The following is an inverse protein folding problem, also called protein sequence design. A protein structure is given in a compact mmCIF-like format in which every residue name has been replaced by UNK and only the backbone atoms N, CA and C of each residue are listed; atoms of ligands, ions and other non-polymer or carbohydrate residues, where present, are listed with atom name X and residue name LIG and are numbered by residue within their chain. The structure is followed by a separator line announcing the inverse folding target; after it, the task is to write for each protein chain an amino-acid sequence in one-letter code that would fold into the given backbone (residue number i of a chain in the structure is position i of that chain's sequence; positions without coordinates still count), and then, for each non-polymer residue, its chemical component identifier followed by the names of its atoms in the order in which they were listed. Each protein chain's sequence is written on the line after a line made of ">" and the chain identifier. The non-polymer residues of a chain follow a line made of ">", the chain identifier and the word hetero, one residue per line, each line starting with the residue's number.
data_IF_699167717159
#
_entry.id   IF_699167717159
#
_cell.length_a   1.000
_cell.length_b   1.000
_cell.length_c   1.000
_cell.angle_alpha   90.00
_cell.angle_beta   90.00
_cell.angle_gamma   90.00
#
_symmetry.space_group_name_H-M   'P 1'
#
loop_
_entity.id
_entity.type
_entity.pdbx_description
1 polymer ?
#
# COMPACT_ATOMS: atom_id res chain seq x y z
N UNK A 1 -15.06 10.81 0.66
CA UNK A 1 -14.16 11.88 1.40
C UNK A 1 -13.03 11.40 1.28
N UNK A 2 -11.81 12.01 0.67
CA UNK A 2 -10.39 11.36 0.74
C UNK A 2 -10.15 11.45 2.45
N UNK A 3 -9.16 10.72 2.72
CA UNK A 3 -8.51 10.29 3.68
C UNK A 3 -7.36 11.77 3.86
N UNK A 4 -7.36 12.36 4.99
CA UNK A 4 -6.16 13.36 4.87
C UNK A 4 -4.95 12.16 5.17
N UNK A 5 -4.94 11.45 6.13
CA UNK A 5 -3.98 10.91 6.07
C UNK A 5 -3.87 9.50 5.74
N UNK A 6 -4.15 9.09 4.60
CA UNK A 6 -3.87 7.66 4.46
C UNK A 6 -3.01 6.66 4.71
N UNK A 7 -2.77 5.48 5.21
CA UNK A 7 -2.51 4.28 6.19
C UNK A 7 -1.72 3.65 5.10
N UNK A 8 -0.57 3.12 4.96
CA UNK A 8 0.55 2.41 3.88
C UNK A 8 -0.68 1.08 4.50
N UNK A 9 -1.25 0.92 3.11
CA UNK A 9 -1.63 -0.69 3.39
C UNK A 9 -0.73 -1.51 4.17
N UNK A 10 0.62 -1.87 4.11
CA UNK A 10 1.51 -2.79 5.31
C UNK A 10 0.97 -2.62 6.87
N UNK A 11 0.20 -1.55 7.05
CA UNK A 11 0.42 -1.37 8.56
C UNK A 11 -1.18 -2.08 8.64
N UNK A 12 -2.56 -2.52 7.43
CA UNK A 12 -3.62 -3.46 7.98
C UNK A 12 -2.92 -5.14 7.86
N UNK A 13 -1.70 -5.29 7.16
CA UNK A 13 -1.23 -6.53 6.52
C UNK A 13 -0.59 -7.37 7.94
N UNK A 14 0.08 -6.16 8.31
CA UNK A 14 0.30 -6.58 9.89
C UNK A 14 -0.61 -6.64 11.47
N UNK A 15 -1.47 -5.78 11.30
CA UNK A 15 -2.80 -6.07 12.05
C UNK A 15 -3.39 -7.33 11.56
N UNK A 16 -3.35 -7.56 10.38
CA UNK A 16 -4.07 -8.95 10.13
C UNK A 16 -3.21 -10.27 10.61
N UNK A 17 -1.80 -9.83 10.84
CA UNK A 17 -1.14 -11.20 10.86
C UNK A 17 -1.36 -11.20 13.16
N UNK A 18 -1.47 -10.01 12.93
CA UNK A 18 -1.40 -9.88 14.61
C UNK A 18 -2.73 -10.80 15.47
N UNK A 19 -3.72 -10.18 14.68
CA UNK A 19 -5.19 -10.95 14.90
C UNK A 19 -5.03 -12.42 14.45
N UNK A 20 -4.73 -12.73 13.66
CA UNK A 20 -4.63 -14.19 13.36
C UNK A 20 -3.16 -14.85 13.98
N UNK A 21 -2.53 -13.89 14.83
CA UNK A 21 -1.95 -14.80 15.84
C UNK A 21 -0.35 -15.34 15.20
N UNK A 22 0.03 -14.52 13.82
CA UNK A 22 0.86 -15.52 12.98
C UNK A 22 2.15 -14.96 13.00
N UNK A 23 3.54 -15.42 13.46
CA UNK A 23 4.42 -14.41 13.05
C UNK A 23 4.67 -14.14 11.23
N UNK A 24 5.00 -13.64 11.20
CA UNK A 24 5.73 -12.72 10.06
C UNK A 24 6.60 -13.58 8.90
N UNK A 25 7.14 -14.82 10.01
CA UNK A 25 7.96 -15.93 9.24
C UNK A 25 7.23 -16.76 8.48
N UNK A 26 5.90 -17.30 9.68
CA UNK A 26 4.69 -17.87 8.87
C UNK A 26 3.89 -17.60 7.46
N UNK A 27 3.69 -16.43 7.92
CA UNK A 27 2.87 -15.76 6.43
C UNK A 27 3.52 -15.63 5.63
N UNK A 28 5.12 -15.04 5.92
CA UNK A 28 6.16 -14.80 4.35
C UNK A 28 6.07 -16.47 3.77
N UNK A 29 6.29 -17.53 4.61
CA UNK A 29 6.43 -19.16 3.87
C UNK A 29 5.25 -19.41 3.40
N UNK A 30 3.91 -19.07 3.74
CA UNK A 30 2.58 -19.23 2.93
C UNK A 30 2.36 -18.37 1.71
N UNK A 31 2.94 -17.54 1.81
CA UNK A 31 3.04 -16.23 0.78
C UNK A 31 3.97 -16.54 -0.49
N UNK A 32 4.55 -17.49 0.31
CA UNK A 32 5.70 -17.60 -0.84
C UNK A 32 6.62 -16.13 -1.40
N UNK A 33 6.92 -15.61 -0.16
CA UNK A 33 7.66 -14.33 -0.20
C UNK A 33 8.47 -14.44 0.96
N UNK A 34 9.88 -13.87 1.02
CA UNK A 34 10.68 -13.65 1.91
C UNK A 34 9.99 -13.16 3.36
N UNK A 35 10.50 -13.45 4.15
CA UNK A 35 10.13 -13.15 5.68
C UNK A 35 11.01 -10.89 4.99
N UNK A 36 12.07 -10.99 4.59
CA UNK A 36 12.78 -9.32 5.03
C UNK A 36 11.14 -9.03 3.68
N UNK A 37 10.92 -9.40 2.44
CA UNK A 37 10.20 -9.08 1.66
C UNK A 37 8.49 -7.96 2.21
N UNK A 38 8.07 -9.43 3.25
CA UNK A 38 6.95 -9.04 4.07
C UNK A 38 7.20 -8.11 4.73
N UNK A 39 8.44 -8.43 5.75
CA UNK A 39 8.52 -7.24 6.40
C UNK A 39 8.98 -5.70 6.26
N UNK A 40 9.23 -5.55 4.97
CA UNK A 40 9.67 -4.47 4.79
C UNK A 40 8.19 -3.78 4.43
N UNK A 41 7.19 -4.31 3.72
CA UNK A 41 6.00 -4.06 3.32
C UNK A 41 5.16 -3.62 4.30
N UNK A 42 5.57 -4.03 5.57
CA UNK A 42 4.72 -4.61 7.00
C UNK A 42 5.30 -2.55 7.40
N UNK A 43 6.21 -2.41 7.06
CA UNK A 43 6.98 -1.70 7.90
C UNK A 43 6.85 -0.05 7.34
N UNK A 44 6.10 -0.16 5.87
CA UNK A 44 6.04 0.66 4.85
C UNK A 44 7.92 1.54 3.91
N UNK A 45 8.24 0.50 4.15
CA UNK A 45 9.75 0.60 3.11
C UNK A 45 9.50 0.05 1.86
N UNK A 46 8.54 -0.75 1.33
CA UNK A 46 8.70 -1.36 0.41
C UNK A 46 6.94 -0.93 0.36
N UNK A 47 6.54 -0.71 -1.47
CA UNK A 47 5.27 -0.53 -1.23
C UNK A 47 4.62 -2.10 -2.17
N UNK A 48 3.10 -2.20 -1.90
CA UNK A 48 2.19 -3.32 -2.02
C UNK A 48 2.35 -3.32 -3.45
N UNK A 49 3.19 -4.04 -4.26
CA UNK A 49 2.93 -4.36 -5.57
C UNK A 49 1.81 -5.06 -6.16
N UNK A 50 1.43 -5.16 -7.49
CA UNK A 50 0.07 -6.11 -7.93
C UNK A 50 0.16 -7.68 -7.37
N UNK A 51 1.75 -8.11 -7.30
CA UNK A 51 1.82 -9.26 -7.44
C UNK A 51 1.64 -9.28 -5.93
N UNK A 52 2.07 -8.84 -4.97
CA UNK A 52 2.06 -8.37 -3.57
C UNK A 52 0.18 -8.53 -3.10
N UNK A 53 -0.26 -7.57 -3.78
CA UNK A 53 -1.61 -7.40 -3.69
C UNK A 53 -2.27 -8.92 -4.24
N UNK A 54 -2.34 -9.35 -5.39
CA UNK A 54 -3.07 -10.55 -5.33
C UNK A 54 -2.48 -11.58 -4.17
N UNK A 55 -1.26 -11.75 -3.84
CA UNK A 55 -0.67 -12.67 -2.45
C UNK A 55 -1.54 -12.18 -1.13
N UNK A 56 -1.93 -11.05 -0.80
CA UNK A 56 -2.72 -10.30 0.28
C UNK A 56 -4.06 -10.60 -0.08
N UNK A 57 -4.21 -10.71 -0.86
CA UNK A 57 -5.99 -10.92 -1.71
C UNK A 57 -6.43 -12.43 -1.17
N UNK A 58 -5.66 -13.62 -1.54
CA UNK A 58 -5.38 -14.68 -0.95
C UNK A 58 -5.44 -14.90 0.49
N UNK A 59 -4.46 -14.25 0.84
CA UNK A 59 -3.70 -14.80 2.51
C UNK A 59 -4.84 -13.99 3.37
N UNK A 60 -5.08 -12.56 3.20
CA UNK A 60 -6.42 -11.91 3.75
C UNK A 60 -7.41 -11.65 3.63
N UNK A 61 -7.70 -11.99 2.61
CA UNK A 61 -9.35 -11.34 1.70
C UNK A 61 -9.09 -10.09 1.18
N UNK A 62 -9.95 -9.26 1.12
CA UNK A 62 -10.54 -7.69 0.23
C UNK A 62 -10.20 -8.31 -1.15
N UNK A 63 -9.53 -7.23 -2.38
CA UNK A 63 -9.21 -7.44 -3.42
C UNK A 63 -8.22 -7.20 -3.54
N UNK A 64 -7.30 -7.48 -4.64
CA UNK A 64 -5.87 -7.05 -5.04
C UNK A 64 -6.49 -5.31 -5.61
N UNK A 65 -7.40 -5.14 -5.80
CA UNK A 65 -7.55 -3.90 -5.91
C UNK A 65 -7.78 -3.05 -4.77
N UNK A 66 -8.24 -3.19 -4.10
CA UNK A 66 -8.16 -2.16 -2.73
C UNK A 66 -7.09 -2.62 -2.13
N UNK A 67 -5.72 -3.51 -2.06
CA UNK A 67 -4.81 -3.13 -1.58
C UNK A 67 -4.08 -2.33 -2.42
N UNK A 68 -3.69 -1.91 -3.64
CA UNK A 68 -3.50 -0.93 -4.52
C UNK A 68 -4.03 0.07 -4.38
N UNK A 69 -5.21 0.30 -4.46
CA UNK A 69 -5.79 1.55 -4.33
C UNK A 69 -5.01 2.42 -2.38
N UNK A 70 -5.05 1.58 -1.61
CA UNK A 70 -4.75 2.28 -0.29
C UNK A 70 -3.25 2.27 -0.49
N UNK A 71 -2.32 1.67 -1.41
CA UNK A 71 -1.06 1.89 -1.27
C UNK A 71 -0.83 3.35 -2.39
N UNK A 72 -1.66 2.97 -3.30
CA UNK A 72 -1.89 4.66 -4.43
C UNK A 72 -1.83 5.98 -3.34
N UNK A 73 -3.66 5.87 -3.03
CA UNK A 73 -3.78 6.94 -1.95
C UNK A 73 -2.72 7.39 -0.52
N UNK A 74 -1.92 6.61 -0.14
CA UNK A 74 -0.54 6.47 0.77
C UNK A 74 0.52 7.33 0.01
N UNK A 75 0.75 6.89 -1.69
CA UNK A 75 1.75 7.46 -2.29
C UNK A 75 1.95 8.73 -2.62
N UNK A 76 0.15 8.83 -3.04
CA UNK A 76 -0.38 10.39 -3.29
C UNK A 76 -0.14 11.41 -2.52
N UNK A 77 -0.48 10.88 -1.13
CA UNK A 77 -0.51 11.94 0.07
C UNK A 77 0.58 12.12 0.34
N UNK A 78 1.66 11.00 0.30
CA UNK A 78 3.11 11.77 0.48
C UNK A 78 3.62 12.49 -0.55
N UNK A 79 3.24 12.26 -1.76
CA UNK A 79 3.94 13.06 -2.73
C UNK A 79 3.19 14.76 -2.67
N UNK A 80 1.98 14.51 -2.38
CA UNK A 80 1.18 16.02 -2.32
C UNK A 80 2.02 16.87 -1.39
N UNK A 81 2.74 16.33 -0.61
CA UNK A 81 3.22 16.96 0.54
C UNK A 81 4.21 17.82 0.00
N UNK A 82 5.00 17.32 -1.50
CA UNK A 82 5.74 17.82 -1.54
C UNK A 82 5.44 19.07 -3.23
N UNK A 83 4.22 18.69 -3.21
CA UNK A 83 4.46 19.19 -4.84
C UNK A 83 4.32 20.16 -5.30
N UNK A 84 4.07 21.41 -4.26
CA UNK A 84 4.40 22.92 -4.45
C UNK A 84 5.90 23.15 -5.06
N UNK A 85 6.60 22.20 -5.17
CA UNK A 85 7.96 22.08 -5.63
C UNK A 85 7.61 21.97 -7.18
N UNK A 86 7.02 21.63 -7.81
CA UNK A 86 6.77 20.74 -8.96
C UNK A 86 6.84 22.24 -9.86
N UNK A 87 5.85 23.40 -9.39
CA UNK A 87 5.72 24.08 -9.88
C UNK A 87 5.05 24.23 -11.69
N UNK A 88 4.42 23.58 -11.73
CA UNK A 88 4.14 22.99 -13.14
C UNK A 88 3.11 23.75 -14.04
N UNK A 89 3.47 24.75 -14.95
CA UNK A 89 2.09 25.48 -15.48
C UNK A 89 1.16 25.12 -16.25
N UNK A 90 0.02 24.64 -16.13
CA UNK A 90 -0.97 24.08 -17.27
C UNK A 90 -1.15 24.72 -18.43
N UNK A 91 -0.97 23.47 -18.98
CA UNK A 91 -0.79 23.27 -20.28
C UNK A 91 -2.44 23.96 -21.24
N UNK A 92 -3.55 23.13 -20.53
CA UNK A 92 -4.40 23.43 -20.98
C UNK A 92 -5.19 24.55 -19.93
N UNK A 93 -6.12 25.09 -20.90
CA UNK A 93 -7.09 26.46 -20.15
C UNK A 93 -7.47 26.50 -18.97
N UNK A 94 -8.27 24.69 -19.21
CA UNK A 94 -9.54 24.28 -18.05
C UNK A 94 -9.37 23.21 -18.07
N UNK A 95 -9.88 22.81 -16.92
CA UNK A 95 -10.05 20.90 -17.12
C UNK A 95 -11.49 20.75 -17.60
N UNK A 96 -11.32 19.75 -18.18
CA UNK A 96 -12.51 19.00 -19.06
C UNK A 96 -13.09 17.63 -18.62
N UNK A 97 -12.46 17.47 -17.12
CA UNK A 97 -12.57 16.35 -16.36
C UNK A 97 -13.60 16.98 -15.46
#
# INVERSE_FOLDING_TARGET
>A
MPLKNPVHPGALAKANLEELNLSVAEAAKTMKITRQQLHNVMQGRSAVSPQMALRFEQAFGGSADMWLRMQAAYDLAQARKHQGKLNIPRLVEHSSL
#
